data_IF_335758452895
#
_entry.id   IF_335758452895
#
_cell.length_a   1.000
_cell.length_b   1.000
_cell.length_c   1.000
_cell.angle_alpha   90.00
_cell.angle_beta   90.00
_cell.angle_gamma   90.00
#
_symmetry.space_group_name_H-M   'P 1'
#
loop_
_entity.id
_entity.type
_entity.pdbx_description
1 polymer ?
#
# COMPACT_ATOMS: atom_id res chain seq x y z
N UNK A 1 -11.18 8.76 -12.83
CA UNK A 1 -10.24 8.08 -14.18
C UNK A 1 -11.44 8.57 -14.98
N UNK A 2 -12.64 9.07 -15.14
CA UNK A 2 -13.13 9.42 -16.14
C UNK A 2 -13.14 11.19 -15.76
N UNK A 3 -13.19 11.51 -14.72
CA UNK A 3 -13.05 13.41 -14.78
C UNK A 3 -10.91 13.48 -15.20
N UNK A 4 -10.35 12.68 -14.76
CA UNK A 4 -9.11 13.09 -14.62
C UNK A 4 -8.19 12.51 -16.23
N UNK A 5 -8.61 11.21 -16.62
CA UNK A 5 -8.19 10.75 -17.40
C UNK A 5 -9.28 10.89 -18.57
N UNK A 6 -10.33 11.53 -19.01
CA UNK A 6 -11.01 11.15 -19.95
C UNK A 6 -11.36 9.90 -20.48
N UNK A 7 -11.75 8.92 -19.52
CA UNK A 7 -12.25 7.60 -19.44
C UNK A 7 -13.53 7.36 -20.21
N UNK A 8 -14.11 7.06 -21.07
CA UNK A 8 -15.62 6.39 -21.06
C UNK A 8 -16.32 5.42 -19.54
N UNK A 9 -17.04 5.78 -18.87
CA UNK A 9 -17.93 5.06 -17.69
C UNK A 9 -17.55 3.78 -18.04
N UNK A 10 -17.40 3.30 -19.33
CA UNK A 10 -17.36 1.24 -19.73
C UNK A 10 -15.88 1.16 -19.34
N UNK A 11 -14.79 1.72 -19.60
CA UNK A 11 -13.39 1.61 -19.79
C UNK A 11 -13.18 1.68 -18.45
N UNK A 12 -13.49 2.78 -17.29
CA UNK A 12 -13.60 2.69 -15.95
C UNK A 12 -13.95 1.93 -15.08
N UNK A 13 -15.44 1.23 -15.52
CA UNK A 13 -16.01 -0.24 -15.32
C UNK A 13 -15.17 -1.46 -15.51
N UNK A 14 -14.35 -1.57 -16.76
CA UNK A 14 -13.49 -2.35 -16.76
C UNK A 14 -11.94 -2.12 -15.96
N UNK A 15 -12.06 -1.23 -16.01
CA UNK A 15 -10.33 -0.99 -14.89
C UNK A 15 -10.71 -1.61 -13.86
N UNK A 16 -11.73 -1.13 -13.17
CA UNK A 16 -12.14 -1.49 -11.59
C UNK A 16 -12.41 -3.02 -11.83
N UNK A 17 -12.76 -3.68 -12.70
CA UNK A 17 -13.19 -4.89 -12.76
C UNK A 17 -11.38 -5.78 -13.11
N UNK A 18 -10.98 -5.42 -13.55
CA UNK A 18 -9.51 -5.65 -13.75
C UNK A 18 -8.78 -5.68 -12.26
N UNK A 19 -9.55 -4.29 -11.12
CA UNK A 19 -8.88 -4.16 -10.05
C UNK A 19 -8.78 -5.11 -8.96
N UNK A 20 -10.66 -5.70 -9.13
CA UNK A 20 -10.92 -6.41 -8.37
C UNK A 20 -10.28 -8.05 -8.89
N UNK A 21 -9.86 -8.60 -9.69
CA UNK A 21 -9.18 -9.49 -10.44
C UNK A 21 -8.04 -9.51 -9.82
N UNK A 22 -7.30 -8.27 -10.09
CA UNK A 22 -5.92 -8.51 -9.26
C UNK A 22 -5.42 -8.34 -7.72
N UNK A 23 -6.76 -8.06 -7.18
CA UNK A 23 -6.43 -8.08 -6.02
C UNK A 23 -6.79 -9.59 -5.12
N UNK A 24 -7.55 -10.26 -5.81
CA UNK A 24 -7.84 -12.02 -5.46
C UNK A 24 -6.79 -12.32 -5.77
N UNK A 25 -6.33 -12.30 -7.26
CA UNK A 25 -4.74 -12.87 -7.47
C UNK A 25 -3.83 -12.80 -6.43
N UNK A 26 -3.64 -11.22 -5.98
CA UNK A 26 -2.93 -10.98 -5.68
C UNK A 26 -2.44 -11.89 -4.09
N UNK A 27 -4.30 -11.22 -3.21
CA UNK A 27 -4.24 -11.91 -2.07
C UNK A 27 -3.74 -13.45 -1.76
N UNK A 28 -4.49 -14.58 -2.92
CA UNK A 28 -3.27 -15.99 -2.78
C UNK A 28 -2.22 -15.82 -3.19
N UNK A 29 -1.47 -15.21 -3.92
CA UNK A 29 0.29 -15.21 -3.89
C UNK A 29 0.61 -14.69 -2.65
N UNK A 30 0.46 -13.28 -2.06
CA UNK A 30 0.62 -12.95 -0.92
C UNK A 30 0.37 -13.95 0.66
N UNK A 31 -0.79 -14.37 0.14
CA UNK A 31 -1.11 -15.47 1.72
C UNK A 31 -0.06 -16.86 1.14
N UNK A 32 0.55 -17.33 0.12
CA UNK A 32 1.16 -18.23 0.25
C UNK A 32 2.88 -17.67 0.57
N UNK A 33 3.17 -16.41 -0.37
CA UNK A 33 4.43 -15.91 0.68
C UNK A 33 4.57 -15.76 1.60
N UNK A 34 3.62 -15.18 2.40
CA UNK A 34 3.70 -14.80 3.88
C UNK A 34 3.52 -15.99 5.05
N UNK A 35 2.99 -17.19 4.76
CA UNK A 35 3.08 -18.53 5.02
C UNK A 35 4.26 -18.81 4.87
N UNK A 36 5.72 -18.79 3.55
CA UNK A 36 6.29 -19.65 3.17
C UNK A 36 7.31 -19.20 3.73
N UNK A 37 7.19 -17.43 3.69
CA UNK A 37 8.72 -16.90 3.95
C UNK A 37 8.10 -15.93 5.01
N UNK A 38 7.73 -16.30 6.37
CA UNK A 38 7.49 -15.36 7.31
C UNK A 38 8.65 -14.55 7.92
N UNK A 39 9.83 -13.90 8.08
CA UNK A 39 10.71 -13.63 7.64
C UNK A 39 10.97 -12.17 6.88
N UNK A 40 10.29 -12.43 5.42
CA UNK A 40 10.14 -11.88 4.58
C UNK A 40 9.04 -10.84 4.52
N UNK A 41 7.99 -10.82 5.31
CA UNK A 41 7.08 -9.71 5.51
C UNK A 41 7.05 -8.50 5.22
N UNK A 42 8.18 -8.07 5.88
CA UNK A 42 8.69 -6.64 5.67
C UNK A 42 8.89 -6.09 4.29
N UNK A 43 9.61 -7.37 3.61
CA UNK A 43 10.12 -6.78 2.41
C UNK A 43 9.03 -6.79 1.20
N UNK A 44 7.65 -7.77 1.69
CA UNK A 44 6.57 -7.30 0.74
C UNK A 44 5.50 -6.16 0.47
N UNK A 45 5.79 -5.93 1.77
CA UNK A 45 5.39 -4.69 2.06
C UNK A 45 5.97 -3.44 1.76
N UNK A 46 7.41 -3.36 1.65
CA UNK A 46 8.28 -2.34 1.36
C UNK A 46 7.56 -2.47 -0.36
N UNK A 47 8.06 -3.41 -0.58
CA UNK A 47 8.27 -3.76 -2.67
C UNK A 47 6.36 -3.16 -3.25
N UNK A 48 5.48 -3.95 -2.18
CA UNK A 48 4.60 -2.89 -3.04
C UNK A 48 4.15 -2.00 -2.36
N UNK A 49 4.70 -0.87 -1.40
CA UNK A 49 4.90 0.20 -1.20
C UNK A 49 6.00 0.87 -2.48
N UNK A 50 6.35 0.39 -2.37
CA UNK A 50 7.92 0.90 -3.66
C UNK A 50 7.17 1.03 -5.24
N UNK A 51 6.85 -0.24 -5.44
CA UNK A 51 6.14 -0.67 -6.85
C UNK A 51 4.60 0.63 -6.73
N UNK A 52 4.03 1.18 -6.03
CA UNK A 52 2.55 1.79 -5.60
C UNK A 52 3.44 2.91 -5.70
N UNK A 53 4.18 3.09 -5.75
CA UNK A 53 4.73 5.21 -5.41
C UNK A 53 5.32 5.15 -6.88
N UNK A 54 6.15 4.16 -7.30
CA UNK A 54 6.55 3.95 -8.60
C UNK A 54 5.48 4.31 -9.96
N UNK A 55 4.60 3.56 -9.61
CA UNK A 55 3.59 3.70 -10.49
C UNK A 55 3.19 4.53 -10.52
N UNK A 56 2.72 5.30 -9.54
CA UNK A 56 2.00 7.01 -9.56
C UNK A 56 2.93 7.77 -9.94
N UNK A 57 4.21 8.09 -9.80
CA UNK A 57 5.19 8.65 -9.95
C UNK A 57 5.12 8.93 -11.09
N UNK A 58 5.37 7.19 -11.84
CA UNK A 58 5.12 8.12 -13.96
C UNK A 58 3.99 7.81 -14.23
N UNK A 59 2.63 7.74 -13.61
CA UNK A 59 1.33 8.42 -14.05
C UNK A 59 1.45 10.05 -14.00
N UNK A 60 1.59 10.40 -12.79
CA UNK A 60 2.17 11.82 -12.52
C UNK A 60 2.89 12.41 -13.17
N UNK A 61 3.96 11.70 -13.66
CA UNK A 61 4.95 12.44 -14.12
C UNK A 61 4.81 12.93 -16.16
N UNK A 62 3.36 12.37 -16.63
CA UNK A 62 3.39 12.41 -17.90
C UNK A 62 2.53 14.03 -17.60
N UNK A 63 2.78 14.76 -19.04
CA UNK A 63 2.00 15.99 -19.41
C UNK A 63 0.55 15.85 -20.15
N UNK A 64 0.22 14.74 -20.00
CA UNK A 64 -1.05 14.57 -19.90
C UNK A 64 -1.86 13.12 -19.86
N UNK A 65 -3.32 12.91 -20.33
CA UNK A 65 -4.10 11.79 -19.82
C UNK A 65 -2.93 10.12 -20.22
N UNK A 66 -2.74 9.25 -19.63
CA UNK A 66 -2.08 8.41 -19.69
C UNK A 66 -2.94 7.41 -20.53
N UNK A 67 -1.89 6.51 -21.06
CA UNK A 67 -2.41 5.28 -22.53
C UNK A 67 -2.97 4.97 -21.33
N UNK A 68 -3.99 3.81 -21.66
CA UNK A 68 -4.99 2.78 -21.53
C UNK A 68 -3.71 1.68 -20.79
N UNK A 69 -2.76 0.95 -21.47
CA UNK A 69 -2.04 0.05 -21.17
C UNK A 69 -1.69 0.42 -19.74
N UNK A 70 -0.91 1.56 -19.40
CA UNK A 70 -0.18 2.23 -18.33
C UNK A 70 -1.21 1.88 -17.15
N UNK A 71 -2.85 2.84 -17.57
CA UNK A 71 -3.56 2.79 -16.20
C UNK A 71 -3.95 1.09 -15.91
N UNK A 72 -3.98 0.30 -17.06
CA UNK A 72 -4.70 -1.25 -16.57
C UNK A 72 -3.00 -1.74 -16.06
N UNK A 73 -2.05 -1.37 -15.73
CA UNK A 73 -0.41 -1.78 -14.93
C UNK A 73 -0.58 -1.31 -13.63
N UNK A 74 -0.72 0.39 -13.35
CA UNK A 74 -1.06 1.13 -12.20
C UNK A 74 -2.25 0.55 -11.89
N UNK A 75 -4.06 0.31 -12.31
CA UNK A 75 -4.56 -0.33 -11.29
C UNK A 75 -4.33 -1.73 -11.08
N UNK A 76 -3.46 -2.56 -11.85
CA UNK A 76 -2.82 -4.21 -11.12
C UNK A 76 -2.33 -3.62 -10.20
N UNK A 77 -0.70 -2.62 -9.87
CA UNK A 77 -0.24 -2.74 -8.80
C UNK A 77 -0.57 -2.81 -7.93
N UNK A 78 -1.43 -1.24 -7.56
CA UNK A 78 -1.97 -0.57 -6.76
C UNK A 78 -3.28 -1.77 -5.86
N UNK A 79 -3.93 -2.54 -6.77
CA UNK A 79 -4.69 -3.71 -6.20
C UNK A 79 -4.06 -4.17 -5.64
N UNK A 80 -2.80 -4.82 -5.32
CA UNK A 80 -1.85 -5.17 -4.43
C UNK A 80 -2.20 -4.86 -3.07
N UNK A 81 -1.62 -3.38 -2.89
CA UNK A 81 -2.33 -2.67 -1.81
C UNK A 81 -2.87 -3.30 -0.89
N UNK A 82 -4.47 -3.53 -0.73
CA UNK A 82 -5.50 -4.16 -0.65
C UNK A 82 -5.11 -5.45 0.34
N UNK A 83 -4.76 -6.55 -0.21
CA UNK A 83 -4.57 -7.60 -0.05
C UNK A 83 -2.97 -7.75 1.01
N UNK A 84 -2.30 -6.68 0.71
CA UNK A 84 -1.20 -6.51 1.30
C UNK A 84 -0.86 -5.63 2.64
N UNK A 85 -2.06 -5.19 2.99
CA UNK A 85 -2.39 -4.58 4.34
C UNK A 85 -2.72 -5.99 5.86
N UNK A 86 -3.04 -6.70 4.90
CA UNK A 86 -3.09 -8.31 5.52
C UNK A 86 -1.63 -8.60 6.20
N UNK A 87 -0.85 -8.06 5.83
CA UNK A 87 0.33 -8.71 6.71
C UNK A 87 0.56 -7.72 7.69
N UNK A 88 0.23 -6.21 7.74
CA UNK A 88 0.20 -5.64 9.02
C UNK A 88 -0.73 -6.51 10.02
N UNK A 89 -1.55 -7.10 9.88
CA UNK A 89 -2.15 -7.33 11.27
C UNK A 89 -1.82 -8.86 11.34
N UNK A 90 -0.87 -9.52 10.45
CA UNK A 90 -0.14 -10.83 10.82
C UNK A 90 1.02 -10.63 11.54
N UNK A 91 1.88 -9.18 11.26
CA UNK A 91 2.78 -8.73 12.11
C UNK A 91 2.42 -8.29 13.63
N UNK A 92 0.98 -7.67 13.45
CA UNK A 92 0.66 -7.45 15.14
C UNK A 92 -0.13 -9.03 15.97
N UNK A 93 0.12 -9.87 15.27
CA UNK A 93 -0.15 -11.35 15.53
C UNK A 93 0.94 -11.91 16.02
N UNK A 94 2.21 -11.71 15.44
CA UNK A 94 3.37 -12.46 15.36
C UNK A 94 4.20 -11.74 16.71
N UNK A 95 3.94 -10.45 16.75
CA UNK A 95 4.84 -9.57 17.84
C UNK A 95 4.38 -9.06 19.54
N UNK A 96 2.96 -9.50 19.71
CA UNK A 96 1.85 -9.45 20.48
C UNK A 96 1.36 -10.62 20.89
N UNK A 97 1.56 -10.74 22.33
CA UNK A 97 0.70 -11.81 22.82
C UNK A 97 -0.80 -11.56 22.64
N UNK A 98 -1.13 -12.86 22.66
CA UNK A 98 -2.77 -13.57 22.79
C UNK A 98 -3.37 -12.58 23.70
N UNK A 99 -3.60 -11.95 24.57
CA UNK A 99 -4.29 -11.51 25.69
C UNK A 99 -4.68 -10.14 25.03
N UNK A 100 -3.56 -9.62 23.91
CA UNK A 100 -3.11 -8.23 23.68
C UNK A 100 -3.56 -8.51 22.32
N UNK A 101 -3.60 -9.47 21.46
CA UNK A 101 -4.43 -9.42 20.02
C UNK A 101 -5.17 -8.42 19.29
N UNK A 102 -6.53 -8.34 20.39
CA UNK A 102 -7.51 -7.94 19.78
C UNK A 102 -7.22 -5.78 20.01
N UNK A 103 -6.32 -5.59 20.95
CA UNK A 103 -6.11 -3.94 20.68
C UNK A 103 -4.89 -3.90 19.76
N UNK A 104 -3.93 -4.87 19.48
CA UNK A 104 -2.63 -4.76 18.02
C UNK A 104 -3.59 -4.95 17.19
N UNK A 105 -4.20 -5.53 16.76
CA UNK A 105 -4.92 -5.66 15.24
C UNK A 105 -5.76 -4.37 15.07
N UNK A 106 -6.44 -3.96 16.19
CA UNK A 106 -7.30 -2.72 16.50
C UNK A 106 -6.76 -1.55 16.21
N UNK A 107 -5.47 -1.23 16.75
CA UNK A 107 -4.40 -0.30 16.21
C UNK A 107 -4.01 -0.01 14.62
N UNK A 108 -3.90 -1.65 14.16
CA UNK A 108 -3.48 -1.45 13.19
C UNK A 108 -4.53 -1.37 12.06
N UNK A 109 -5.58 -1.50 12.24
CA UNK A 109 -6.63 -1.13 11.46
C UNK A 109 -6.75 0.60 11.61
N UNK A 110 -7.10 0.92 13.26
CA UNK A 110 -7.19 2.47 13.48
C UNK A 110 -6.46 3.15 12.67
N UNK A 111 -5.07 2.71 12.40
CA UNK A 111 -3.94 3.42 11.68
C UNK A 111 -3.86 3.67 10.12
N UNK A 112 -4.32 2.21 9.62
CA UNK A 112 -4.95 2.95 8.27
C UNK A 112 -6.07 3.14 7.57
N UNK A 113 -7.46 2.99 8.40
CA UNK A 113 -8.32 3.87 8.15
C UNK A 113 -7.74 5.32 8.58
N UNK A 114 -7.23 5.74 9.32
CA UNK A 114 -6.48 7.17 9.53
C UNK A 114 -5.91 7.46 8.57
N UNK A 115 -5.03 6.96 8.55
CA UNK A 115 -4.31 7.40 6.83
C UNK A 115 -5.08 7.66 5.59
N UNK A 116 -5.47 6.67 5.25
CA UNK A 116 -6.54 6.75 4.07
C UNK A 116 -7.99 8.16 3.92
N UNK A 117 -8.23 8.37 5.25
CA UNK A 117 -9.73 9.55 5.63
C UNK A 117 -8.52 10.83 5.27
N UNK A 118 -7.18 10.93 6.02
CA UNK A 118 -6.47 12.54 6.17
C UNK A 118 -6.13 12.32 4.61
N UNK A 119 -5.58 11.21 3.51
CA UNK A 119 -5.21 11.65 2.41
C UNK A 119 -6.63 11.85 1.73
N UNK A 120 -7.48 11.16 1.53
CA UNK A 120 -8.40 11.41 1.10
C UNK A 120 -9.72 12.83 0.93
N UNK A 121 -9.18 13.27 2.38
CA UNK A 121 -9.55 14.54 2.81
C UNK A 121 -8.87 15.86 2.09
N UNK A 122 -7.35 15.00 2.27
CA UNK A 122 -6.88 16.42 1.72
C UNK A 122 -6.90 16.22 0.12
N UNK A 123 -6.89 15.40 -0.56
CA UNK A 123 -6.99 15.45 -2.03
C UNK A 123 -8.00 16.15 -2.17
N UNK A 124 -9.20 15.99 -1.48
CA UNK A 124 -10.88 16.62 -1.69
C UNK A 124 -10.43 18.52 -1.20
N UNK A 125 -9.59 18.25 -0.49
CA UNK A 125 -9.57 20.07 -0.52
C UNK A 125 -8.37 20.61 -1.37
N UNK A 126 -7.64 19.75 -1.48
CA UNK A 126 -6.60 20.67 -3.04
C UNK A 126 -7.43 20.80 -4.12
N UNK A 127 -8.52 19.69 -4.43
CA UNK A 127 -9.46 19.50 -5.69
C UNK A 127 -10.19 20.81 -5.48
N UNK A 128 -11.04 21.11 -4.19
CA UNK A 128 -11.61 22.58 -4.08
C UNK A 128 -10.77 23.66 -4.27
N UNK A 129 -9.90 23.54 -3.91
CA UNK A 129 -8.92 25.06 -3.79
C UNK A 129 -8.28 25.47 -5.00
N UNK A 130 -8.26 24.38 -5.73
CA UNK A 130 -7.86 24.62 -7.27
C UNK A 130 -9.29 24.78 -8.47
N UNK A 131 -10.25 24.80 -7.72
CA UNK A 131 -11.30 25.01 -8.36
C UNK A 131 -11.65 24.51 -9.61
N UNK A 132 -11.53 22.80 -9.02
CA UNK A 132 -12.29 21.80 -9.63
C UNK A 132 -11.67 20.50 -10.46
N UNK A 133 -12.10 19.62 -10.93
CA UNK A 133 -11.93 18.32 -11.40
C UNK A 133 -11.27 18.15 -12.54
N UNK A 134 -10.35 19.23 -12.79
CA UNK A 134 -8.85 18.74 -13.93
C UNK A 134 -8.34 18.08 -13.88
N UNK A 135 -7.75 17.67 -14.83
CA UNK A 135 -6.25 16.83 -14.89
C UNK A 135 -5.33 17.51 -14.38
N UNK A 136 -5.15 18.84 -14.45
CA UNK A 136 -4.04 19.60 -13.56
C UNK A 136 -4.57 18.97 -12.22
N UNK A 137 -5.50 19.51 -11.39
CA UNK A 137 -6.00 19.49 -10.41
C UNK A 137 -5.71 17.86 -9.60
N UNK A 138 -6.05 17.02 -10.39
CA UNK A 138 -5.69 16.02 -9.93
C UNK A 138 -4.68 15.64 -9.62
N UNK A 139 -3.79 15.73 -10.55
CA UNK A 139 -2.25 15.28 -10.53
C UNK A 139 -1.46 15.99 -9.33
N UNK A 140 -1.69 17.47 -9.18
CA UNK A 140 -1.36 17.77 -8.01
C UNK A 140 -2.10 17.26 -6.13
N UNK A 141 -3.43 17.41 -6.22
CA UNK A 141 -4.03 16.34 -5.34
C UNK A 141 -3.22 15.24 -4.96
N UNK A 142 -2.82 14.16 -6.25
CA UNK A 142 -2.56 12.69 -5.91
C UNK A 142 -1.11 13.07 -5.15
N UNK A 143 -0.70 13.87 -5.83
CA UNK A 143 0.80 14.09 -4.57
C UNK A 143 0.72 13.82 -3.23
N UNK A 144 -0.22 14.08 -2.85
CA UNK A 144 -0.27 14.09 -0.69
C UNK A 144 -0.34 12.47 -0.64
N UNK A 145 0.08 11.28 -1.64
CA UNK A 145 0.06 10.01 -1.05
C UNK A 145 1.58 9.84 -0.74
N UNK A 146 2.54 10.47 -1.60
CA UNK A 146 3.69 10.68 -1.58
C UNK A 146 4.24 10.57 -0.02
N UNK A 147 4.17 11.71 0.41
CA UNK A 147 4.61 11.89 2.12
C UNK A 147 3.65 10.77 3.26
N UNK A 148 3.14 10.48 2.87
CA UNK A 148 2.33 9.09 3.80
C UNK A 148 2.93 8.13 3.31
N UNK A 149 3.78 7.81 1.95
CA UNK A 149 4.22 6.26 1.57
C UNK A 149 5.97 6.63 2.18
N UNK A 150 6.48 7.86 2.20
CA UNK A 150 8.11 8.19 2.36
C UNK A 150 7.66 7.81 4.48
N UNK A 151 6.77 8.41 4.88
CA UNK A 151 7.13 7.92 6.28
C UNK A 151 6.37 6.77 7.02
N UNK A 152 5.88 6.29 5.83
CA UNK A 152 5.26 4.35 5.99
C UNK A 152 6.65 3.47 5.63
N UNK A 153 7.79 3.98 5.12
CA UNK A 153 8.63 3.02 4.31
C UNK A 153 9.66 3.22 5.31
N UNK A 154 10.14 4.76 5.90
CA UNK A 154 10.70 5.59 6.93
C UNK A 154 10.66 4.17 8.19
N UNK A 155 8.93 4.41 8.55
CA UNK A 155 8.20 3.50 9.76
C UNK A 155 8.76 1.91 9.56
N UNK A 156 8.36 1.48 8.48
CA UNK A 156 8.81 -0.04 8.25
C UNK A 156 10.41 -0.02 8.31
N UNK A 157 11.07 0.32 7.81
CA UNK A 157 13.12 0.31 8.06
C UNK A 157 13.06 0.41 9.31
N UNK A 158 12.47 1.48 9.71
CA UNK A 158 13.27 1.97 11.18
C UNK A 158 13.02 0.94 12.59
N UNK A 159 11.56 0.42 12.22
CA UNK A 159 10.80 -0.93 13.26
C UNK A 159 11.73 -2.01 13.00
N UNK A 160 11.77 -2.12 11.68
CA UNK A 160 12.41 -3.59 11.13
C UNK A 160 13.52 -3.70 11.48
N UNK A 161 14.74 -2.10 11.73
CA UNK A 161 16.06 -2.56 12.32
C UNK A 161 16.32 -2.63 13.64
N UNK A 162 15.30 -2.00 14.44
CA UNK A 162 14.80 -2.05 16.36
C UNK A 162 14.80 -3.74 16.52
N UNK A 163 13.87 -4.45 15.31
CA UNK A 163 13.74 -5.33 16.08
C UNK A 163 14.53 -6.48 15.67
N UNK A 164 15.04 -6.38 14.66
CA UNK A 164 16.63 -7.17 14.23
C UNK A 164 17.93 -7.13 15.55
N UNK A 165 17.67 -5.84 16.04
CA UNK A 165 18.33 -5.66 17.05
C UNK A 165 18.51 -6.15 18.54
N UNK A 166 17.33 -6.44 18.57
CA UNK A 166 16.22 -7.28 20.01
C UNK A 166 16.80 -8.32 19.95
N UNK A 167 16.37 -9.09 18.85
CA UNK A 167 16.71 -10.22 18.06
C UNK A 167 18.07 -10.78 18.20
N UNK A 168 18.67 -9.68 17.96
CA UNK A 168 20.59 -10.20 17.87
C UNK A 168 21.23 -10.39 19.60
N UNK A 169 20.50 -9.21 20.24
CA UNK A 169 20.63 -8.97 21.68
C UNK A 169 20.39 -10.97 22.45
N UNK A 170 19.12 -10.89 22.03
CA UNK A 170 18.48 -12.27 22.92
C UNK A 170 19.32 -13.66 22.21
N UNK A 171 20.47 -13.30 21.48
CA UNK A 171 21.16 -14.40 20.67
C UNK A 171 20.45 -15.14 19.85
N UNK A 172 19.09 -14.47 19.53
CA UNK A 172 18.54 -15.48 18.19
C UNK A 172 18.92 -14.98 16.86
N UNK A 173 19.59 -15.79 16.19
CA UNK A 173 19.67 -15.42 14.93
C UNK A 173 18.68 -15.41 13.55
N UNK A 174 18.44 -14.68 12.51
CA UNK A 174 17.55 -14.71 11.71
C UNK A 174 18.25 -16.39 10.92
N UNK A 175 19.12 -16.88 11.07
CA UNK A 175 19.05 -18.14 10.71
C UNK A 175 19.04 -19.55 11.54
N UNK A 176 18.76 -19.16 12.40
CA UNK A 176 18.04 -20.61 13.43
C UNK A 176 17.02 -20.60 13.33
N UNK A 177 15.65 -19.52 13.04
CA UNK A 177 14.61 -19.66 13.02
C UNK A 177 13.46 -20.39 11.75
N UNK A 178 14.95 -21.14 10.90
CA UNK A 178 14.21 -22.16 9.53
C UNK A 178 13.86 -23.40 9.81
N UNK A 179 14.40 -23.66 11.18
CA UNK A 179 13.78 -25.22 11.50
C UNK A 179 12.86 -25.30 12.02
N UNK A 180 12.04 -24.64 12.70
CA UNK A 180 10.71 -24.75 13.71
C UNK A 180 9.86 -24.37 12.77
#
# INVERSE_FOLDING_TARGET
LTSAQGLSASTAGALLTVSVAAAVASGIVLGLLTGRYPMRRSWLVLSIMVASATMWAIVLALPGPAPLWLLVLLVVVISVGGPGSVIGFDLARTFNPSANLGTAQGMVNIGGFLASLLVIAAIGWILDAMGGYTFESFRVALLVQFPVWIVAIIGVLATRRKTRKVLAADGIHPHTMREV
#
